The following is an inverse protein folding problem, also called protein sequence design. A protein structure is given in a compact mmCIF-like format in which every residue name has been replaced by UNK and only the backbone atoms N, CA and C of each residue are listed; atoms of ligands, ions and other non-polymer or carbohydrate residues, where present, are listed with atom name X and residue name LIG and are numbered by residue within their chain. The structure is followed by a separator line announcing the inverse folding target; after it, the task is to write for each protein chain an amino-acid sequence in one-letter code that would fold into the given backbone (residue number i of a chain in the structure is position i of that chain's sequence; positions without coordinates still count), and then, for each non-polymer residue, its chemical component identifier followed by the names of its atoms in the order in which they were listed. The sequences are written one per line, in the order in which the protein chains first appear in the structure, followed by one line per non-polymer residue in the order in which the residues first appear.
data_IF_924246858199
#
_entry.id   IF_924246858199
#
_cell.length_a   1.000
_cell.length_b   1.000
_cell.length_c   1.000
_cell.angle_alpha   90.00
_cell.angle_beta   90.00
_cell.angle_gamma   90.00
#
_symmetry.space_group_name_H-M   'P 1'
#
loop_
_entity.id
_entity.type
_entity.pdbx_description
1 polymer ?
#
# COMPACT_ATOMS: atom_id res chain seq x y z
N UNK A 1 -27.60 43.39 -16.00
CA UNK A 1 -26.67 43.68 -14.57
C UNK A 1 -27.37 42.92 -13.59
N UNK A 2 -28.74 41.91 -14.00
CA UNK A 2 -29.51 41.20 -12.84
C UNK A 2 -28.38 39.85 -13.34
N UNK A 3 -28.50 39.54 -14.65
CA UNK A 3 -27.65 38.40 -15.27
C UNK A 3 -25.93 37.96 -14.74
N UNK A 4 -25.42 39.33 -15.05
CA UNK A 4 -24.15 39.13 -14.46
C UNK A 4 -24.10 38.93 -12.85
N UNK A 5 -24.83 39.46 -12.16
CA UNK A 5 -24.99 39.41 -10.51
C UNK A 5 -25.72 37.60 -10.53
N UNK A 6 -26.46 37.00 -11.23
CA UNK A 6 -26.62 35.69 -10.98
C UNK A 6 -25.27 34.61 -11.10
N UNK A 7 -25.00 34.80 -11.97
CA UNK A 7 -23.45 34.03 -12.79
C UNK A 7 -22.74 34.39 -11.76
N UNK A 8 -22.19 35.39 -11.18
CA UNK A 8 -21.29 35.83 -10.38
C UNK A 8 -21.76 34.75 -8.81
N UNK A 9 -23.12 34.49 -8.21
CA UNK A 9 -23.69 34.34 -7.43
C UNK A 9 -23.22 32.39 -7.90
N UNK A 10 -23.57 32.11 -8.86
CA UNK A 10 -23.23 30.89 -9.41
C UNK A 10 -21.74 30.49 -9.14
N UNK A 11 -21.17 31.21 -9.57
CA UNK A 11 -19.33 30.92 -9.39
C UNK A 11 -19.15 30.81 -7.54
N UNK A 12 -19.87 31.72 -6.90
CA UNK A 12 -19.67 31.78 -5.44
C UNK A 12 -19.73 30.55 -5.04
N UNK A 13 -20.85 30.33 -5.31
CA UNK A 13 -21.66 29.07 -4.73
C UNK A 13 -20.60 27.38 -5.35
N UNK A 14 -20.43 27.49 -6.43
CA UNK A 14 -19.47 26.58 -7.35
C UNK A 14 -18.13 26.48 -6.34
N UNK A 15 -17.36 27.80 -6.31
CA UNK A 15 -15.96 27.77 -5.44
C UNK A 15 -16.07 27.19 -3.97
N UNK A 16 -17.36 27.45 -3.46
CA UNK A 16 -17.33 27.03 -1.79
C UNK A 16 -17.57 25.75 -2.12
N UNK A 17 -18.45 24.80 -2.87
CA UNK A 17 -18.47 23.32 -2.85
C UNK A 17 -17.25 22.72 -3.36
N UNK A 18 -15.98 23.53 -4.20
CA UNK A 18 -14.85 23.05 -4.20
C UNK A 18 -14.05 22.95 -3.27
N UNK A 19 -14.10 24.20 -1.95
CA UNK A 19 -13.49 24.31 -1.06
C UNK A 19 -13.76 23.00 0.07
N UNK A 20 -14.97 22.99 0.78
CA UNK A 20 -15.91 22.06 1.16
C UNK A 20 -15.42 20.42 0.77
N UNK A 21 -15.50 20.17 -1.07
CA UNK A 21 -15.33 19.06 -1.47
C UNK A 21 -13.63 18.64 -1.53
N UNK A 22 -13.09 19.47 -1.25
CA UNK A 22 -11.11 19.30 -1.31
C UNK A 22 -11.09 19.16 0.15
N UNK A 23 -11.51 20.03 1.45
CA UNK A 23 -11.33 19.54 2.61
C UNK A 23 -11.97 18.31 3.20
N UNK A 24 -12.90 17.41 2.79
CA UNK A 24 -13.59 16.16 2.99
C UNK A 24 -12.64 15.23 2.09
N UNK A 25 -12.18 15.57 1.00
CA UNK A 25 -11.20 14.37 -0.08
C UNK A 25 -9.88 14.44 1.10
N UNK A 26 -9.32 15.60 1.67
CA UNK A 26 -8.34 15.37 2.63
C UNK A 26 -8.57 14.74 3.64
N UNK A 27 -9.57 14.71 4.08
CA UNK A 27 -10.19 13.80 5.74
C UNK A 27 -10.17 12.20 5.63
N UNK A 28 -10.80 12.32 4.14
CA UNK A 28 -10.85 10.88 4.00
C UNK A 28 -9.50 10.04 3.42
N UNK A 29 -8.27 10.99 3.15
CA UNK A 29 -7.65 10.40 2.51
C UNK A 29 -6.33 10.13 3.89
N UNK A 30 -6.70 11.51 4.80
CA UNK A 30 -5.73 11.00 5.98
C UNK A 30 -6.56 9.59 6.62
N UNK A 31 -7.86 8.90 6.83
CA UNK A 31 -8.51 8.30 7.03
C UNK A 31 -8.08 6.85 6.88
N UNK A 32 -7.83 7.13 5.10
CA UNK A 32 -7.32 5.66 4.56
C UNK A 32 -5.99 5.65 4.38
N UNK A 33 -5.14 6.58 4.65
CA UNK A 33 -3.53 6.51 5.38
C UNK A 33 -3.19 6.02 6.76
N UNK A 34 -4.12 6.38 7.97
CA UNK A 34 -4.60 5.92 9.49
C UNK A 34 -5.14 4.37 8.82
N UNK A 35 -5.90 4.01 8.29
CA UNK A 35 -6.56 2.40 8.45
C UNK A 35 -5.76 1.63 8.54
N UNK A 36 -6.09 0.48 9.63
CA UNK A 36 -5.40 -0.12 9.76
C UNK A 36 -6.02 -1.66 9.14
N UNK A 37 -7.34 -1.78 9.33
CA UNK A 37 -8.19 -3.08 8.21
C UNK A 37 -8.21 -2.67 7.19
N UNK A 38 -8.46 -3.86 6.78
CA UNK A 38 -8.61 -3.97 4.92
C UNK A 38 -10.29 -3.50 4.76
N UNK A 39 -11.00 -3.63 5.20
CA UNK A 39 -12.61 -3.40 5.60
C UNK A 39 -12.80 -1.39 5.04
N UNK A 40 -11.95 -1.24 6.44
CA UNK A 40 -12.59 0.36 6.18
C UNK A 40 -11.39 1.12 5.35
N UNK A 41 -10.55 0.21 4.40
CA UNK A 41 -9.32 0.95 3.77
C UNK A 41 -10.55 0.84 2.56
N UNK A 42 -11.19 -0.16 1.91
CA UNK A 42 -11.58 -0.11 0.81
C UNK A 42 -13.26 0.61 0.87
N UNK A 43 -13.18 0.81 2.47
CA UNK A 43 -14.84 2.04 2.46
C UNK A 43 -14.15 3.79 1.98
N UNK A 44 -12.93 3.81 2.31
CA UNK A 44 -12.17 5.33 2.26
C UNK A 44 -11.88 5.37 0.97
N UNK A 45 -11.51 4.60 -0.06
CA UNK A 45 -10.79 4.13 -1.11
C UNK A 45 -12.27 4.82 -2.49
N UNK A 46 -13.35 3.94 -1.73
CA UNK A 46 -14.85 4.04 -2.15
C UNK A 46 -15.38 5.63 -2.20
N UNK A 47 -15.33 5.72 -0.99
CA UNK A 47 -15.43 7.28 -0.43
C UNK A 47 -14.82 8.44 -1.14
N UNK A 48 -13.39 7.88 -1.06
CA UNK A 48 -12.18 8.99 -1.85
C UNK A 48 -12.71 9.22 -3.49
N UNK A 49 -13.37 8.08 -4.12
CA UNK A 49 -13.95 7.53 -5.39
C UNK A 49 -14.82 8.01 -5.48
N UNK A 50 -15.92 8.67 -5.08
CA UNK A 50 -17.00 9.42 -4.85
C UNK A 50 -16.63 10.86 -5.18
N UNK A 51 -16.21 11.57 -4.04
CA UNK A 51 -15.73 13.11 -3.43
C UNK A 51 -14.90 13.24 -4.72
N UNK A 52 -13.76 12.59 -5.00
CA UNK A 52 -12.86 13.51 -6.97
C UNK A 52 -13.56 13.32 -7.87
N UNK A 53 -14.71 12.25 -8.03
CA UNK A 53 -15.79 12.48 -9.01
C UNK A 53 -16.74 13.68 -9.35
N UNK A 54 -17.25 14.07 -7.58
CA UNK A 54 -17.68 15.52 -7.72
C UNK A 54 -16.83 16.87 -8.13
N UNK A 55 -15.60 16.48 -7.85
CA UNK A 55 -14.77 17.31 -7.58
C UNK A 55 -14.41 17.62 -9.55
N UNK A 56 -14.56 16.50 -9.97
CA UNK A 56 -13.84 16.83 -11.63
C UNK A 56 -15.42 17.57 -11.89
N UNK A 57 -16.61 17.70 -12.07
CA UNK A 57 -17.70 17.60 -12.07
C UNK A 57 -17.35 18.96 -12.26
N UNK A 58 -17.72 19.50 -10.87
CA UNK A 58 -16.95 21.45 -10.79
C UNK A 58 -15.80 21.89 -11.25
N UNK A 59 -14.76 21.03 -11.45
CA UNK A 59 -13.85 21.21 -12.43
C UNK A 59 -13.99 21.26 -14.08
N UNK A 60 -14.93 20.44 -14.31
CA UNK A 60 -15.60 20.49 -16.03
C UNK A 60 -16.52 22.20 -16.10
N UNK A 61 -17.39 21.92 -14.92
CA UNK A 61 -17.94 23.49 -14.60
C UNK A 61 -17.31 24.75 -14.78
N UNK A 62 -16.08 24.80 -14.08
CA UNK A 62 -15.27 25.92 -13.90
C UNK A 62 -14.47 26.09 -15.38
N UNK A 63 -14.27 25.18 -16.19
CA UNK A 63 -13.44 24.92 -17.56
C UNK A 63 -14.52 25.54 -18.24
N UNK A 64 -15.84 25.66 -18.46
CA UNK A 64 -16.48 26.13 -19.55
C UNK A 64 -16.59 27.69 -19.09
N UNK A 65 -16.75 27.92 -17.53
CA UNK A 65 -16.62 29.53 -17.24
C UNK A 65 -15.39 30.46 -17.49
N UNK A 66 -14.62 29.83 -17.53
CA UNK A 66 -12.99 29.87 -17.81
C UNK A 66 -13.24 30.31 -19.49
N UNK A 67 -13.48 29.40 -20.41
CA UNK A 67 -13.43 29.67 -21.82
C UNK A 67 -14.84 30.52 -21.62
N UNK A 68 -15.41 31.05 -21.00
CA UNK A 68 -16.55 32.20 -21.43
C UNK A 68 -15.81 33.03 -21.21
N UNK A 69 -16.55 34.66 -22.13
CA UNK A 69 -16.20 35.61 -22.38
C UNK A 69 -16.92 36.87 -21.52
N UNK A 70 -17.64 36.62 -20.88
CA UNK A 70 -18.77 37.18 -19.93
C UNK A 70 -18.42 37.03 -18.69
N UNK A 71 -16.43 36.76 -17.88
CA UNK A 71 -16.01 36.63 -16.70
C UNK A 71 -15.00 37.33 -17.27
N UNK A 72 -15.03 38.51 -16.39
CA UNK A 72 -13.36 38.90 -16.48
C UNK A 72 -12.13 38.75 -15.56
N UNK A 73 -12.27 38.51 -14.42
CA UNK A 73 -11.77 38.03 -13.87
C UNK A 73 -11.79 36.71 -13.30
N UNK A 74 -10.73 35.97 -14.27
CA UNK A 74 -11.00 34.24 -13.79
C UNK A 74 -9.78 33.77 -12.97
N UNK A 75 -8.69 34.31 -12.58
CA UNK A 75 -7.71 34.16 -11.32
C UNK A 75 -8.33 33.10 -10.51
N UNK A 76 -9.60 33.23 -9.58
CA UNK A 76 -9.76 32.39 -8.31
C UNK A 76 -10.16 30.98 -9.28
N UNK A 77 -11.19 31.08 -10.95
CA UNK A 77 -11.64 29.74 -11.20
C UNK A 77 -10.05 29.10 -12.07
N UNK A 78 -9.32 29.78 -12.03
CA UNK A 78 -7.98 28.93 -12.93
C UNK A 78 -7.47 28.12 -11.31
N UNK A 79 -7.31 29.10 -10.38
CA UNK A 79 -6.56 28.59 -9.07
C UNK A 79 -7.60 27.19 -8.52
N UNK A 80 -8.84 27.37 -8.53
CA UNK A 80 -9.53 26.52 -8.20
C UNK A 80 -9.47 25.08 -8.94
N UNK A 81 -9.66 25.64 -10.15
CA UNK A 81 -9.72 24.38 -11.40
C UNK A 81 -8.00 23.54 -11.13
N UNK A 82 -6.87 24.41 -10.65
CA UNK A 82 -6.07 23.59 -10.58
C UNK A 82 -5.42 23.25 -8.98
N UNK A 83 -6.30 23.09 -8.25
CA UNK A 83 -6.20 22.17 -7.24
C UNK A 83 -7.23 21.39 -6.97
N UNK A 84 -8.28 21.13 -7.57
CA UNK A 84 -8.73 19.97 -8.34
C UNK A 84 -8.31 19.30 -8.81
N UNK A 85 -7.22 19.35 -9.89
CA UNK A 85 -6.53 19.04 -10.45
C UNK A 85 -5.32 17.64 -9.91
N UNK A 86 -5.23 18.87 -8.79
CA UNK A 86 -4.13 18.29 -7.60
C UNK A 86 -4.38 17.28 -7.02
N UNK A 87 -5.77 17.42 -6.83
CA UNK A 87 -6.21 16.09 -5.89
C UNK A 87 -6.74 14.84 -6.64
N UNK A 88 -6.80 15.11 -8.14
CA UNK A 88 -6.72 13.95 -9.13
C UNK A 88 -5.85 13.55 -9.34
N UNK A 89 -4.83 14.06 -9.07
CA UNK A 89 -3.35 13.52 -9.25
C UNK A 89 -3.35 12.93 -7.91
N UNK A 90 -3.17 12.82 -7.16
CA UNK A 90 -3.41 12.11 -5.43
C UNK A 90 -4.49 10.95 -5.34
N UNK A 91 -5.32 11.21 -6.02
CA UNK A 91 -6.11 9.79 -6.25
C UNK A 91 -5.86 9.31 -7.15
N UNK A 92 -5.40 9.10 -8.28
CA UNK A 92 -4.51 8.70 -9.03
C UNK A 92 -3.39 7.37 -8.40
N UNK A 93 -2.54 8.20 -7.55
CA UNK A 93 -1.69 7.24 -6.88
C UNK A 93 -2.20 6.71 -5.76
N UNK A 94 -3.05 7.01 -5.15
CA UNK A 94 -3.93 5.87 -4.88
C UNK A 94 -4.77 4.64 -5.19
N UNK A 95 -5.16 5.00 -5.73
CA UNK A 95 -6.17 4.14 -7.13
C UNK A 95 -4.78 3.45 -7.82
N UNK A 96 -4.04 3.56 -8.13
CA UNK A 96 -2.68 2.80 -8.63
C UNK A 96 -2.71 2.34 -7.44
N UNK A 97 -1.88 2.44 -6.40
CA UNK A 97 -1.41 1.35 -5.49
C UNK A 97 -2.58 0.41 -5.35
N UNK A 98 -3.59 0.72 -4.83
CA UNK A 98 -4.69 -0.13 -4.73
C UNK A 98 -5.04 -1.03 -5.74
N UNK A 99 -5.06 -0.81 -7.01
CA UNK A 99 -5.59 -1.76 -8.05
C UNK A 99 -3.79 -2.77 -8.02
N UNK A 100 -3.04 -1.96 -7.88
CA UNK A 100 -1.46 -2.86 -8.27
C UNK A 100 -1.79 -3.92 -7.14
N UNK A 101 -2.42 -3.90 -5.55
CA UNK A 101 -2.31 -4.69 -4.97
C UNK A 101 -3.27 -5.08 -4.83
N UNK A 102 -4.56 -4.66 -5.35
CA UNK A 102 -5.64 -5.41 -6.07
C UNK A 102 -5.04 -6.78 -7.12
N UNK A 103 -4.63 -6.50 -8.02
CA UNK A 103 -3.83 -7.47 -8.87
C UNK A 103 -3.11 -8.11 -8.75
N UNK A 104 -2.26 -7.54 -8.09
CA UNK A 104 -1.67 -8.60 -6.61
C UNK A 104 -2.04 -9.45 -5.76
N UNK A 105 -3.18 -10.30 -5.41
CA UNK A 105 -3.56 -11.42 -4.63
C UNK A 105 -4.69 -10.97 -3.63
N UNK A 106 -4.71 -9.69 -3.84
CA UNK A 106 -6.39 -9.16 -2.64
C UNK A 106 -7.36 -8.96 -3.53
N UNK A 107 -7.72 -8.22 -4.60
CA UNK A 107 -8.38 -8.18 -5.55
C UNK A 107 -9.56 -8.86 -6.17
N UNK A 108 -9.24 -10.00 -6.07
CA UNK A 108 -10.53 -11.24 -6.42
C UNK A 108 -10.88 -11.45 -4.93
N UNK A 109 -11.94 -9.91 -4.66
CA UNK A 109 -13.18 -9.72 -3.94
C UNK A 109 -14.38 -10.25 -4.45
N UNK A 110 -14.05 -11.24 -5.44
CA UNK A 110 -15.67 -12.32 -5.51
C UNK A 110 -15.14 -13.12 -4.25
N UNK A 111 -16.13 -12.87 -3.24
CA UNK A 111 -16.84 -13.62 -2.15
C UNK A 111 -17.34 -14.86 -2.78
N UNK A 112 -17.04 -15.26 -3.72
CA UNK A 112 -17.32 -17.05 -4.30
C UNK A 112 -16.65 -17.56 -3.47
N UNK A 113 -17.17 -18.41 -2.39
CA UNK A 113 -17.26 -19.59 -1.85
C UNK A 113 -15.24 -19.99 -2.45
N UNK A 114 -14.16 -19.47 -1.37
CA UNK A 114 -12.91 -20.39 -1.60
C UNK A 114 -13.26 -21.39 -0.85
N UNK A 115 -13.26 -22.56 -1.94
CA UNK A 115 -13.31 -23.78 -1.13
C UNK A 115 -12.55 -24.00 0.36
N UNK A 116 -12.89 -24.73 1.31
CA UNK A 116 -12.20 -24.73 2.47
C UNK A 116 -10.80 -25.50 2.68
N UNK A 117 -11.18 -26.10 1.40
CA UNK A 117 -9.42 -26.77 1.10
C UNK A 117 -8.55 -25.37 0.21
N UNK A 118 -9.14 -24.56 -0.14
CA UNK A 118 -8.15 -23.54 -1.15
C UNK A 118 -7.66 -22.88 -0.28
N UNK A 119 -8.75 -22.70 0.80
CA UNK A 119 -8.16 -21.65 1.81
C UNK A 119 -7.10 -22.08 2.85
N UNK A 120 -7.63 -22.87 3.07
CA UNK A 120 -6.82 -23.94 4.06
C UNK A 120 -5.18 -23.85 3.22
N UNK A 121 -4.94 -24.17 2.11
CA UNK A 121 -3.98 -24.66 1.31
C UNK A 121 -2.99 -22.96 1.23
N UNK A 122 -3.86 -22.09 1.10
CA UNK A 122 -3.36 -20.41 0.60
C UNK A 122 -2.32 -20.11 2.15
N UNK A 123 -3.76 -20.54 3.62
CA UNK A 123 -2.88 -20.09 4.81
C UNK A 123 -1.61 -21.04 4.90
N UNK A 124 -1.82 -22.80 4.97
CA UNK A 124 -0.25 -22.81 4.94
C UNK A 124 0.65 -22.27 4.12
N UNK A 125 0.39 -22.11 2.96
CA UNK A 125 1.12 -21.66 1.98
C UNK A 125 1.99 -20.51 2.38
N UNK A 126 1.62 -19.47 2.61
CA UNK A 126 1.55 -18.77 3.55
C UNK A 126 2.45 -18.44 5.01
N UNK A 127 1.99 -19.49 5.59
CA UNK A 127 2.97 -19.97 6.72
C UNK A 127 4.17 -20.99 6.25
N UNK A 128 4.54 -21.73 5.83
CA UNK A 128 5.44 -22.09 4.96
C UNK A 128 6.13 -20.78 4.72
N UNK A 129 5.47 -19.56 3.82
CA UNK A 129 6.72 -18.80 2.99
C UNK A 129 7.30 -17.72 4.66
N UNK A 130 6.26 -17.13 5.51
CA UNK A 130 6.86 -16.55 6.25
C UNK A 130 8.04 -17.64 7.53
N UNK A 131 7.83 -18.81 7.37
CA UNK A 131 8.97 -19.68 8.17
C UNK A 131 10.45 -19.68 7.85
N UNK A 132 10.03 -19.93 6.23
CA UNK A 132 11.23 -19.86 5.53
C UNK A 132 12.41 -18.56 5.88
N UNK A 133 11.19 -17.51 5.53
CA UNK A 133 11.64 -16.25 5.75
C UNK A 133 12.37 -16.12 6.85
N UNK A 134 11.70 -16.70 8.25
CA UNK A 134 12.74 -16.37 9.35
C UNK A 134 13.71 -17.30 9.73
N UNK A 135 13.73 -18.69 8.86
CA UNK A 135 14.56 -19.25 9.01
C UNK A 135 15.65 -18.76 8.39
N UNK A 136 15.85 -18.75 7.13
CA UNK A 136 16.84 -17.57 6.48
C UNK A 136 17.37 -16.17 7.04
N UNK A 137 16.45 -15.45 7.87
CA UNK A 137 16.92 -14.48 9.00
C UNK A 137 18.02 -14.96 10.15
N UNK A 138 17.58 -15.78 10.17
CA UNK A 138 18.24 -16.50 11.41
C UNK A 138 19.54 -17.35 11.11
N UNK A 139 19.68 -17.84 9.60
CA UNK A 139 20.89 -18.32 9.35
C UNK A 139 21.65 -17.17 9.27
N UNK A 140 21.22 -15.88 8.08
CA UNK A 140 22.19 -15.14 8.55
C UNK A 140 22.47 -14.11 9.54
N UNK A 141 21.52 -14.66 10.66
CA UNK A 141 22.33 -13.97 11.83
C UNK A 141 23.39 -14.37 12.17
N UNK A 142 22.86 -16.01 12.24
CA UNK A 142 24.20 -16.93 12.97
C UNK A 142 25.56 -17.18 11.90
N UNK A 143 25.42 -16.61 10.98
CA UNK A 143 26.62 -16.50 9.91
C UNK A 143 27.52 -15.35 10.53
N UNK A 144 26.80 -13.83 10.63
CA UNK A 144 27.60 -13.02 10.71
C UNK A 144 27.85 -12.88 12.47
N UNK A 145 27.00 -14.20 13.19
CA UNK A 145 27.76 -14.05 14.74
C UNK A 145 28.97 -15.17 15.03
N UNK A 146 28.90 -15.72 13.24
CA UNK A 146 29.99 -17.04 13.30
C UNK A 146 31.37 -16.16 12.92
N UNK A 147 30.89 -15.24 12.27
CA UNK A 147 32.29 -14.60 10.78
C UNK A 147 33.08 -14.01 12.43
N UNK A 148 32.18 -12.89 13.13
CA UNK A 148 32.14 -12.47 13.69
C UNK A 148 33.18 -12.97 15.20
N UNK A 149 33.08 -13.89 15.79
CA UNK A 149 33.89 -14.61 17.02
C UNK A 149 34.59 -15.68 16.19
N UNK A 150 35.12 -15.85 14.61
CA UNK A 150 35.98 -16.16 14.24
C UNK A 150 36.89 -15.12 13.90
N UNK A 151 36.96 -13.91 13.62
CA UNK A 151 37.97 -12.83 13.61
C UNK A 151 38.90 -12.16 14.87
N UNK A 152 37.83 -12.63 16.02
CA UNK A 152 38.40 -12.64 17.35
C UNK A 152 38.77 -14.05 18.19
N UNK A 153 38.61 -15.02 17.88
CA UNK A 153 39.60 -16.12 17.98
C UNK A 153 40.77 -16.65 17.69
N UNK A 154 40.71 -15.64 16.29
CA UNK A 154 41.84 -15.85 15.60
C UNK A 154 43.37 -14.92 16.42
N UNK A 155 42.92 -13.25 16.73
CA UNK A 155 43.41 -12.42 17.81
C UNK A 155 43.86 -12.90 19.23
N UNK A 156 42.95 -13.99 19.37
CA UNK A 156 43.52 -14.97 21.12
C UNK A 156 43.59 -16.79 20.75
N UNK A 157 44.26 -16.56 20.75
CA UNK A 157 44.54 -18.09 20.24
C UNK A 157 44.31 -19.26 21.71
N UNK A 158 43.37 -19.59 21.48
CA UNK A 158 42.91 -20.27 22.79
C UNK A 158 42.01 -20.51 23.21
N UNK A 159 40.90 -19.43 22.93
CA UNK A 159 39.44 -19.41 23.42
C UNK A 159 38.24 -20.87 23.27
N UNK A 160 38.56 -21.54 23.85
CA UNK A 160 37.65 -22.81 23.99
C UNK A 160 36.28 -22.66 24.12
N UNK A 161 35.70 -21.70 24.27
CA UNK A 161 34.15 -21.44 24.86
C UNK A 161 34.05 -20.65 23.75
N UNK A 162 34.39 -19.77 22.81
CA UNK A 162 34.02 -19.01 21.69
C UNK A 162 34.31 -20.38 20.57
N UNK A 163 34.81 -21.23 20.45
CA UNK A 163 34.96 -22.25 19.42
C UNK A 163 33.67 -23.37 19.63
N UNK A 164 33.45 -23.39 20.80
CA UNK A 164 32.45 -24.35 20.74
C UNK A 164 30.65 -23.63 20.87
N UNK A 165 30.80 -22.39 20.70
CA UNK A 165 29.79 -21.62 20.29
C UNK A 165 29.68 -21.37 18.81
N UNK A 166 30.83 -20.93 18.10
CA UNK A 166 30.83 -21.52 16.86
C UNK A 166 30.46 -22.45 16.43
N UNK A 167 30.67 -23.74 16.84
CA UNK A 167 30.64 -24.89 16.40
C UNK A 167 28.95 -25.55 16.51
N UNK A 168 28.73 -24.64 17.50
CA UNK A 168 27.22 -25.23 18.04
C UNK A 168 25.98 -24.20 16.89
N UNK A 169 26.67 -22.78 16.45
CA UNK A 169 25.92 -21.78 15.37
C UNK A 169 25.98 -22.44 14.01
N UNK A 170 27.30 -23.12 13.76
CA UNK A 170 26.96 -24.15 12.73
C UNK A 170 25.89 -25.00 12.87
N UNK A 171 25.95 -25.97 13.69
CA UNK A 171 24.89 -26.68 13.48
C UNK A 171 23.85 -26.69 13.48
N UNK A 172 23.83 -25.37 14.21
CA UNK A 172 21.82 -24.59 13.96
C UNK A 172 21.79 -23.94 12.19
N UNK A 173 22.86 -23.09 11.79
CA UNK A 173 22.56 -22.91 10.47
C UNK A 173 22.09 -24.42 9.56
N UNK A 174 23.09 -25.50 9.80
CA UNK A 174 22.74 -26.76 8.99
C UNK A 174 21.56 -27.29 9.28
N UNK A 175 21.06 -27.24 10.68
CA UNK A 175 19.83 -27.65 10.73
C UNK A 175 18.84 -26.39 9.81
N UNK A 176 19.24 -25.14 10.17
CA UNK A 176 17.65 -24.50 9.31
C UNK A 176 17.72 -24.45 8.07
N UNK A 177 19.26 -24.49 7.52
CA UNK A 177 19.26 -24.78 5.65
C UNK A 177 18.20 -25.77 5.67
N UNK A 178 18.36 -26.89 6.56
CA UNK A 178 18.64 -27.86 6.33
C UNK A 178 16.67 -28.01 5.95
N UNK A 179 15.85 -27.75 7.34
CA UNK A 179 14.57 -26.94 7.22
C UNK A 179 13.94 -26.12 6.02
N UNK A 180 14.81 -24.98 5.90
CA UNK A 180 14.36 -24.32 4.58
C UNK A 180 14.00 -25.40 3.34
N UNK A 181 14.75 -26.41 3.16
CA UNK A 181 14.62 -26.84 1.93
C UNK A 181 13.73 -28.27 2.00
N UNK A 182 13.69 -28.51 2.98
CA UNK A 182 12.01 -28.99 2.73
C UNK A 182 10.65 -28.59 2.86
N UNK A 183 11.01 -27.07 3.64
CA UNK A 183 9.51 -26.28 3.55
C UNK A 183 9.29 -26.03 2.44
N UNK A 184 10.46 -25.43 1.63
CA UNK A 184 10.79 -24.98 -0.12
C UNK A 184 10.01 -26.63 -1.02
N UNK A 185 10.20 -27.77 -0.47
CA UNK A 185 9.92 -29.06 -1.10
C UNK A 185 8.30 -28.78 -0.99
N UNK A 186 7.77 -28.88 0.31
CA UNK A 186 6.52 -28.80 0.68
C UNK A 186 6.11 -27.41 -0.27
N UNK A 187 6.40 -26.72 -0.18
CA UNK A 187 5.58 -25.39 -0.71
C UNK A 187 5.82 -25.85 -2.57
N UNK A 188 6.84 -25.87 -2.86
CA UNK A 188 6.81 -26.50 -4.32
C UNK A 188 5.30 -27.63 -4.44
N UNK A 189 5.44 -29.07 -3.73
CA UNK A 189 4.56 -29.55 -3.78
C UNK A 189 3.07 -29.17 -3.73
N UNK A 190 2.87 -28.10 -2.68
CA UNK A 190 1.51 -27.79 -2.48
C UNK A 190 1.13 -26.99 -3.59
N UNK A 191 1.83 -26.16 -4.61
CA UNK A 191 2.03 -25.28 -5.53
C UNK A 191 1.64 -26.57 -6.94
N UNK A 192 2.26 -27.43 -6.99
CA UNK A 192 2.22 -28.63 -8.43
C UNK A 192 1.03 -29.60 -8.03
N UNK A 193 0.04 -29.28 -6.89
CA UNK A 193 -1.27 -30.31 -6.69
C UNK A 193 -1.98 -29.44 -7.22
N UNK A 194 -1.93 -28.05 -8.18
CA UNK A 194 -2.40 -27.12 -8.79
C UNK A 194 -3.08 -26.89 -10.11
#
# INVERSE_FOLDING_TARGET
MADKRKLQGEIDRCLKKVSEGVEQFEDIWQKLHNAANANQKEKYEADLKKEIKKLQRLRDQIKTWVASNEIKDKRQLIDNRKLIETQMERFKVVERETKTKAYSKEGLGLAQKVDPAQKEKEEVGQWLTNTIDTLNMQVDQFESEVESLSVQTRKKKGDKDKQDRIEGLKRHIEKHRYHVRMLETILRMLDNDS
#
